data_IF_297986329080
#
_entry.id   IF_297986329080
#
_cell.length_a   1.000
_cell.length_b   1.000
_cell.length_c   1.000
_cell.angle_alpha   90.00
_cell.angle_beta   90.00
_cell.angle_gamma   90.00
#
_symmetry.space_group_name_H-M   'P 1'
#
loop_
_entity.id
_entity.type
_entity.pdbx_description
1 polymer ?
#
# COMPACT_ATOMS: atom_id res chain seq x y z
N UNK A 1 -22.95 11.41 -14.43
CA UNK A 1 -21.62 10.38 -14.97
C UNK A 1 -20.92 10.43 -13.16
N UNK A 2 -21.15 8.51 -13.13
CA UNK A 2 -20.81 7.86 -11.62
C UNK A 2 -19.25 8.75 -11.10
N UNK A 3 -19.35 8.77 -10.02
CA UNK A 3 -18.17 8.30 -8.84
C UNK A 3 -18.28 7.23 -8.55
N UNK A 4 -17.62 6.30 -9.05
CA UNK A 4 -17.38 4.89 -8.77
C UNK A 4 -16.75 4.76 -7.27
N UNK A 5 -17.07 4.20 -6.26
CA UNK A 5 -17.00 3.92 -5.53
C UNK A 5 -17.17 2.55 -5.27
N UNK A 6 -15.88 2.06 -4.89
CA UNK A 6 -15.82 0.39 -4.65
C UNK A 6 -15.00 0.47 -2.98
N UNK A 7 -15.68 -0.73 -2.63
CA UNK A 7 -15.01 -1.61 -1.28
C UNK A 7 -14.71 -2.56 -1.52
N UNK A 8 -13.36 -3.18 -0.78
CA UNK A 8 -13.21 -4.41 -0.93
C UNK A 8 -12.54 -5.41 0.41
N UNK A 9 -12.93 -6.17 0.50
CA UNK A 9 -12.67 -6.79 2.18
C UNK A 9 -11.31 -8.07 0.98
N UNK A 10 -10.51 -8.33 1.93
CA UNK A 10 -9.39 -9.44 1.56
C UNK A 10 -8.81 -9.95 2.63
N UNK A 11 -8.72 -10.92 2.83
CA UNK A 11 -8.18 -12.03 3.94
C UNK A 11 -6.84 -12.58 3.36
N UNK A 12 -5.59 -12.33 4.06
CA UNK A 12 -4.63 -12.75 3.90
C UNK A 12 -3.99 -13.90 4.87
N UNK A 13 -3.19 -14.47 4.25
CA UNK A 13 -2.22 -14.97 5.46
C UNK A 13 -3.08 -16.18 6.05
N UNK A 14 -4.30 -16.91 5.41
CA UNK A 14 -5.00 -17.91 6.24
C UNK A 14 -4.15 -19.01 6.17
N UNK A 15 -3.54 -19.83 6.68
CA UNK A 15 -2.66 -20.64 6.83
C UNK A 15 -2.68 -21.80 7.79
N UNK A 16 -2.89 -23.14 7.09
CA UNK A 16 -3.04 -24.31 8.16
C UNK A 16 -1.77 -25.71 8.24
N UNK A 17 -1.19 -25.81 8.58
CA UNK A 17 0.03 -26.43 8.90
C UNK A 17 -0.89 -28.03 8.73
N UNK A 18 -0.70 -29.05 7.82
CA UNK A 18 -0.72 -30.45 7.60
C UNK A 18 -0.04 -31.06 8.02
N UNK A 19 1.41 -30.97 7.96
CA UNK A 19 2.02 -31.97 8.17
C UNK A 19 3.53 -31.33 8.75
N UNK A 20 4.18 -31.76 9.50
CA UNK A 20 5.39 -31.12 10.03
C UNK A 20 6.83 -32.31 10.24
N UNK A 21 7.58 -31.97 9.63
CA UNK A 21 9.00 -32.43 10.10
C UNK A 21 9.53 -32.35 10.93
N UNK A 22 9.43 -31.00 11.60
CA UNK A 22 9.76 -30.91 12.96
C UNK A 22 8.70 -30.47 14.06
N UNK A 23 9.09 -30.23 15.35
CA UNK A 23 8.36 -30.30 16.17
C UNK A 23 7.89 -28.57 16.39
N UNK A 24 8.24 -27.35 15.44
CA UNK A 24 7.96 -26.06 15.45
C UNK A 24 6.68 -26.24 14.17
N UNK A 25 5.68 -25.93 14.53
CA UNK A 25 4.79 -25.80 13.67
C UNK A 25 4.67 -23.85 13.60
N UNK A 26 5.41 -23.95 12.41
CA UNK A 26 5.04 -22.34 11.86
C UNK A 26 3.76 -21.82 11.72
N UNK A 27 3.48 -20.96 12.41
CA UNK A 27 2.22 -19.93 11.92
C UNK A 27 2.20 -18.86 11.45
N UNK A 28 1.51 -18.37 10.69
CA UNK A 28 1.44 -17.45 9.96
C UNK A 28 -0.38 -16.89 10.51
N UNK A 29 0.09 -15.48 11.46
CA UNK A 29 -0.91 -14.94 11.66
C UNK A 29 -2.10 -14.21 10.48
N UNK A 30 -2.93 -14.24 10.23
CA UNK A 30 -3.97 -13.83 8.94
C UNK A 30 -4.37 -12.81 9.45
N UNK A 31 -4.31 -12.04 8.21
CA UNK A 31 -4.56 -10.59 8.06
C UNK A 31 -5.92 -10.44 7.74
N UNK A 32 -6.76 -9.31 8.00
CA UNK A 32 -7.92 -8.95 7.71
C UNK A 32 -7.70 -7.36 6.43
N UNK A 33 -8.09 -7.10 5.38
CA UNK A 33 -7.71 -6.26 4.68
C UNK A 33 -9.02 -5.14 4.37
N UNK A 34 -9.16 -4.14 4.77
CA UNK A 34 -10.51 -3.59 4.19
C UNK A 34 -9.85 -2.74 3.41
N UNK A 35 -10.36 -2.17 2.21
CA UNK A 35 -10.04 -0.60 1.05
C UNK A 35 -11.21 -0.18 0.97
N UNK A 36 -11.26 0.93 0.63
CA UNK A 36 -12.16 2.02 -0.07
C UNK A 36 -11.44 2.50 -1.34
N UNK A 37 -12.38 2.21 -2.11
CA UNK A 37 -11.24 3.10 -3.37
C UNK A 37 -12.60 4.13 -3.95
N UNK A 38 -11.41 5.33 -4.19
CA UNK A 38 -12.99 6.22 -5.29
C UNK A 38 -11.96 7.25 -6.09
N UNK A 39 -12.57 6.89 -7.54
CA UNK A 39 -12.53 7.52 -8.12
C UNK A 39 -13.01 8.70 -8.45
N UNK A 40 -12.13 9.70 -8.29
CA UNK A 40 -12.63 11.33 -8.96
C UNK A 40 -12.91 11.65 -10.18
N UNK A 41 -14.02 11.94 -10.61
CA UNK A 41 -14.37 12.12 -12.29
C UNK A 41 -13.92 13.60 -12.91
N UNK A 42 -13.74 14.30 -11.54
CA UNK A 42 -13.38 15.69 -11.55
C UNK A 42 -11.93 16.50 -12.13
N UNK A 43 -11.33 15.50 -11.38
CA UNK A 43 -9.80 15.38 -11.57
C UNK A 43 -9.16 14.16 -12.15
N UNK A 44 -7.79 13.75 -12.39
CA UNK A 44 -7.65 12.44 -13.01
C UNK A 44 -7.05 11.57 -11.94
N UNK A 45 -7.50 11.59 -10.82
CA UNK A 45 -7.55 11.04 -9.36
C UNK A 45 -8.33 10.30 -8.77
N UNK A 46 -7.15 9.46 -8.31
CA UNK A 46 -8.38 8.07 -7.32
C UNK A 46 -7.46 8.25 -6.51
N UNK A 47 -8.52 7.91 -5.13
CA UNK A 47 -7.74 7.82 -4.16
C UNK A 47 -8.30 6.64 -3.77
N UNK A 48 -7.35 5.91 -2.85
CA UNK A 48 -7.88 4.43 -1.66
C UNK A 48 -7.06 4.48 -0.61
N UNK A 49 -8.42 4.15 0.59
CA UNK A 49 -7.75 4.11 1.91
C UNK A 49 -7.79 2.54 2.51
N UNK A 50 -6.98 2.17 2.64
CA UNK A 50 -6.93 0.46 3.39
C UNK A 50 -6.13 0.37 4.80
N UNK A 51 -7.33 -0.32 5.38
CA UNK A 51 -7.17 -0.84 7.16
C UNK A 51 -6.70 -2.23 7.27
N UNK A 52 -5.54 -2.64 7.30
CA UNK A 52 -5.20 -3.75 7.86
C UNK A 52 -5.42 -3.93 9.07
N UNK A 53 -5.57 -5.34 9.73
CA UNK A 53 -5.80 -5.82 10.75
C UNK A 53 -5.41 -7.22 10.70
N UNK A 54 -4.23 -7.35 11.85
CA UNK A 54 -3.29 -8.99 11.93
C UNK A 54 -4.00 -9.65 13.15
N UNK A 55 -4.46 -11.00 13.25
CA UNK A 55 -5.13 -10.95 14.33
C UNK A 55 -4.11 -10.96 15.32
N UNK A 56 -2.85 -11.81 15.13
CA UNK A 56 -2.18 -12.17 16.46
C UNK A 56 -1.12 -10.77 17.52
N UNK A 57 -1.41 -9.60 16.40
CA UNK A 57 -0.37 -8.51 16.76
C UNK A 57 -0.92 -7.73 17.47
N UNK A 58 -2.52 -7.27 17.54
CA UNK A 58 -3.35 -6.26 17.92
C UNK A 58 -2.68 -4.83 17.14
N UNK A 59 -1.83 -4.96 15.97
CA UNK A 59 -1.29 -3.99 15.04
C UNK A 59 -2.41 -3.48 14.19
N UNK A 60 -3.16 -2.37 14.02
CA UNK A 60 -4.19 -1.67 12.87
C UNK A 60 -2.96 -0.77 12.19
N UNK A 61 -3.08 -1.15 10.80
CA UNK A 61 -2.21 -0.32 9.95
C UNK A 61 -3.35 0.46 9.34
N UNK A 62 -3.47 1.77 9.17
CA UNK A 62 -3.92 2.80 7.94
C UNK A 62 -2.86 3.09 6.59
N UNK A 63 -3.25 2.78 5.39
CA UNK A 63 -2.62 3.09 4.42
C UNK A 63 -3.68 4.59 3.23
N UNK A 64 -3.09 5.01 3.00
CA UNK A 64 -3.66 6.22 2.51
C UNK A 64 -3.32 6.63 0.75
N UNK A 65 -3.55 5.92 -0.29
CA UNK A 65 -2.90 6.43 -1.36
C UNK A 65 -3.88 6.80 -2.28
N UNK A 66 -2.74 8.21 -2.88
CA UNK A 66 -2.86 8.51 -4.43
C UNK A 66 -2.97 8.15 -5.76
N UNK A 67 -3.33 7.86 -6.78
CA UNK A 67 -3.07 7.87 -7.91
C UNK A 67 -4.03 8.97 -9.06
N UNK A 68 -2.88 9.19 -9.82
CA UNK A 68 -2.63 11.11 -10.16
C UNK A 68 -2.62 10.46 -11.46
N UNK A 69 -3.04 10.35 -13.12
CA UNK A 69 -3.67 10.07 -14.63
C UNK A 69 -3.81 11.01 -15.17
N UNK A 70 -2.91 12.24 -15.45
CA UNK A 70 -3.17 13.55 -16.33
C UNK A 70 -3.06 12.54 -17.73
N UNK A 71 -2.31 11.89 -18.09
CA UNK A 71 -2.46 11.07 -19.53
C UNK A 71 -2.82 10.02 -19.12
N UNK A 72 -2.72 9.50 -20.35
CA UNK A 72 -3.38 7.80 -20.30
C UNK A 72 -1.96 7.33 -20.41
N UNK A 73 -0.95 7.62 -20.93
CA UNK A 73 0.64 6.86 -20.41
C UNK A 73 1.19 7.37 -19.59
N UNK A 74 0.81 8.15 -18.67
CA UNK A 74 1.71 9.01 -17.85
C UNK A 74 0.86 8.89 -16.35
N UNK A 75 1.49 8.29 -15.22
CA UNK A 75 0.80 7.84 -13.34
C UNK A 75 1.54 8.48 -12.79
N UNK A 76 1.17 9.17 -11.84
CA UNK A 76 2.38 9.53 -10.37
C UNK A 76 1.53 8.91 -9.82
N UNK A 77 1.97 8.15 -8.52
CA UNK A 77 1.36 7.34 -6.91
C UNK A 77 1.94 7.91 -6.04
N UNK A 78 0.86 8.34 -4.69
CA UNK A 78 1.66 8.70 -4.04
C UNK A 78 0.77 8.30 -2.56
N UNK A 79 1.59 7.82 -2.01
CA UNK A 79 0.72 6.94 -0.43
C UNK A 79 1.61 7.18 1.24
N UNK A 80 0.78 7.37 1.85
CA UNK A 80 1.49 7.40 3.48
C UNK A 80 0.76 6.41 4.43
N UNK A 81 1.34 5.52 4.89
CA UNK A 81 0.94 4.31 5.79
C UNK A 81 1.40 4.79 7.51
N UNK A 82 0.52 4.29 7.82
CA UNK A 82 0.49 4.27 9.51
C UNK A 82 0.95 3.41 10.45
N UNK A 83 1.95 2.45 9.86
CA UNK A 83 2.43 1.48 10.32
C UNK A 83 3.07 1.52 11.04
N UNK A 84 3.84 2.30 11.40
CA UNK A 84 4.58 2.84 12.88
C UNK A 84 3.95 3.90 13.92
N UNK A 85 2.78 4.29 13.92
CA UNK A 85 2.19 4.93 14.80
C UNK A 85 2.39 3.95 16.20
N UNK A 86 2.16 2.97 16.33
CA UNK A 86 2.52 1.95 17.71
C UNK A 86 3.92 2.60 18.09
N UNK A 87 4.98 2.98 17.34
CA UNK A 87 6.50 3.35 17.80
C UNK A 87 6.50 4.53 18.66
N UNK A 88 5.18 5.13 18.75
CA UNK A 88 5.37 6.67 19.35
C UNK A 88 5.62 6.69 20.94
N UNK A 89 6.47 7.27 20.72
CA UNK A 89 7.10 8.47 22.36
C UNK A 89 7.16 9.42 21.92
N UNK A 90 6.05 10.18 22.23
CA UNK A 90 6.33 11.61 22.45
C UNK A 90 6.65 12.60 21.57
N UNK A 91 6.01 13.72 20.90
CA UNK A 91 5.99 15.11 20.11
C UNK A 91 6.73 14.96 18.78
N UNK A 92 6.43 13.70 18.51
CA UNK A 92 6.83 13.18 16.74
C UNK A 92 5.58 12.96 15.91
N UNK A 93 4.41 13.27 16.13
CA UNK A 93 3.31 13.03 15.06
C UNK A 93 3.82 13.08 14.02
N UNK A 94 4.03 14.73 13.61
CA UNK A 94 4.46 15.08 12.17
C UNK A 94 5.15 14.46 11.99
N UNK A 95 6.53 14.27 12.35
CA UNK A 95 7.86 13.56 11.49
C UNK A 95 7.22 12.05 11.71
N UNK A 96 6.92 11.47 12.42
CA UNK A 96 6.47 10.27 11.76
C UNK A 96 5.30 10.14 10.87
N UNK A 97 4.46 10.78 10.15
CA UNK A 97 3.58 11.17 9.46
C UNK A 97 4.25 11.09 7.90
N UNK A 98 5.59 12.00 7.94
CA UNK A 98 6.22 11.92 6.88
C UNK A 98 7.22 10.88 6.64
N UNK A 99 7.42 9.81 7.58
CA UNK A 99 8.11 8.84 7.78
C UNK A 99 8.50 7.87 6.76
N UNK A 100 6.79 7.02 6.36
CA UNK A 100 6.07 6.19 5.94
C UNK A 100 5.47 6.71 4.09
N UNK A 101 5.98 7.56 3.56
CA UNK A 101 5.92 8.16 2.49
C UNK A 101 6.10 7.16 1.20
N UNK A 102 5.25 7.16 0.30
CA UNK A 102 5.75 6.35 -1.10
C UNK A 102 5.46 7.54 -1.79
N UNK A 103 6.21 7.71 -2.88
CA UNK A 103 5.98 8.24 -3.92
C UNK A 103 6.41 7.97 -5.36
N UNK A 104 5.43 7.76 -6.77
CA UNK A 104 5.88 7.09 -7.91
C UNK A 104 5.31 7.58 -9.00
N UNK A 105 6.36 7.67 -10.00
CA UNK A 105 6.06 7.89 -11.49
C UNK A 105 6.11 6.93 -12.49
N UNK A 106 4.75 6.26 -13.10
CA UNK A 106 5.26 5.12 -13.95
C UNK A 106 4.93 5.79 -15.35
N UNK A 107 5.05 4.84 -16.29
CA UNK A 107 4.75 5.22 -18.09
C UNK A 107 5.07 3.61 -18.67
N UNK A 108 3.32 3.81 -19.08
CA UNK A 108 2.90 2.58 -19.68
C UNK A 108 2.82 3.26 -21.53
N UNK A 109 3.95 2.06 -22.15
CA UNK A 109 3.91 2.27 -22.99
C UNK A 109 3.01 1.34 -24.04
N UNK A 110 3.06 0.99 -25.56
CA UNK A 110 1.48 0.17 -25.48
C UNK A 110 2.36 -1.25 -24.92
N UNK A 111 3.15 -1.89 -25.37
CA UNK A 111 3.75 -3.96 -24.78
C UNK A 111 4.01 -3.46 -23.70
N UNK A 112 4.99 -2.32 -22.62
CA UNK A 112 5.79 -2.71 -21.56
C UNK A 112 5.32 -1.39 -20.57
N UNK A 113 5.63 -1.55 -19.09
CA UNK A 113 5.25 -0.67 -18.14
C UNK A 113 6.50 -0.06 -17.73
N UNK A 114 7.08 0.34 -17.62
CA UNK A 114 8.08 1.25 -16.63
C UNK A 114 7.42 1.84 -15.19
N UNK A 115 7.70 1.53 -14.10
CA UNK A 115 7.46 2.05 -12.91
C UNK A 115 8.50 2.34 -11.71
N UNK A 116 8.78 3.55 -11.68
CA UNK A 116 9.85 3.96 -10.75
C UNK A 116 9.13 4.39 -9.55
N UNK A 117 9.47 3.92 -8.38
CA UNK A 117 8.88 4.11 -7.21
C UNK A 117 10.02 4.68 -6.23
N UNK A 118 9.74 5.54 -5.56
CA UNK A 118 10.50 5.92 -3.95
C UNK A 118 9.42 5.78 -2.42
N UNK A 119 10.14 5.16 -1.56
CA UNK A 119 9.47 4.81 -0.38
C UNK A 119 10.66 5.07 0.76
N UNK A 120 9.91 6.19 1.33
CA UNK A 120 11.02 6.69 2.53
C UNK A 120 10.75 5.64 3.73
N UNK A 121 11.34 4.98 4.00
CA UNK A 121 10.67 4.13 5.87
C UNK A 121 11.18 5.16 7.12
N UNK A 122 12.06 5.82 7.12
CA UNK A 122 12.79 6.47 8.01
C UNK A 122 13.24 8.05 7.59
N UNK A 123 13.38 9.09 8.54
CA UNK A 123 14.11 10.27 8.37
C UNK A 123 15.36 10.67 7.48
N UNK A 124 16.14 9.52 7.61
CA UNK A 124 17.00 9.02 6.62
C UNK A 124 17.45 7.74 5.46
N UNK A 125 16.56 6.71 5.51
CA UNK A 125 16.51 5.84 5.00
C UNK A 125 15.05 5.81 3.87
N UNK A 126 15.54 5.96 2.31
CA UNK A 126 14.38 5.88 1.35
C UNK A 126 15.28 4.94 0.02
N UNK A 127 13.98 3.97 -0.30
CA UNK A 127 14.60 2.45 -1.10
C UNK A 127 13.98 3.25 -2.35
N UNK A 128 14.25 2.89 -3.69
CA UNK A 128 14.26 3.19 -5.24
C UNK A 128 14.15 1.66 -5.26
N UNK A 129 13.03 1.85 -6.59
CA UNK A 129 12.43 0.69 -6.74
C UNK A 129 12.10 0.93 -8.29
N UNK A 130 12.46 0.25 -9.40
CA UNK A 130 12.47 0.18 -10.77
C UNK A 130 11.63 -1.29 -11.04
N UNK A 131 9.88 -0.97 -11.62
CA UNK A 131 9.53 -2.34 -12.21
C UNK A 131 9.36 -1.99 -13.28
N UNK A 132 9.53 -3.60 -14.04
CA UNK A 132 9.33 -2.97 -15.66
C UNK A 132 8.15 -3.90 -16.16
N UNK A 133 7.48 -4.01 -16.35
CA UNK A 133 6.56 -5.05 -16.41
C UNK A 133 5.79 -5.08 -18.08
N UNK A 134 5.82 -6.16 -18.52
CA UNK A 134 5.32 -6.52 -20.64
C UNK A 134 3.66 -7.04 -20.49
N UNK A 135 3.10 -5.90 -20.94
CA UNK A 135 1.51 -6.38 -21.29
C UNK A 135 1.25 -7.82 -22.23
N UNK A 136 2.28 -8.43 -22.56
CA UNK A 136 2.12 -9.42 -23.73
C UNK A 136 1.29 -10.54 -22.92
#
# INVERSE_FOLDING_TARGET
RATHFTAAIAIEHYSMVLDSYTSYAEHLPPSLIFSLHRALNRYPLELEFSSVSTAETDKRLYRVSALYKPYKNLYFKGGVSSNRIDRISGDQLRRNLFNDIGFGVGYAFDNIILDCNTFTYSDSHSIFSIAISSKF
#
